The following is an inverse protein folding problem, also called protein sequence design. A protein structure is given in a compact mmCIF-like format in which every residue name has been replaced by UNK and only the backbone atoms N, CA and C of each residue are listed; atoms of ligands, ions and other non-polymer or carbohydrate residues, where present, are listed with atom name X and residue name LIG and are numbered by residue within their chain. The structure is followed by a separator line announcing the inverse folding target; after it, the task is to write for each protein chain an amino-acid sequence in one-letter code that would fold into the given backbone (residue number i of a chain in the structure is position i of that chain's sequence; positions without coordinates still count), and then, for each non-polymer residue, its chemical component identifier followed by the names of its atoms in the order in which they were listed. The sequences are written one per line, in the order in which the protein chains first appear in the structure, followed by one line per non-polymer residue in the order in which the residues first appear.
data_IF_659323645030
#
_entry.id   IF_659323645030
#
_cell.length_a   1.000
_cell.length_b   1.000
_cell.length_c   1.000
_cell.angle_alpha   90.00
_cell.angle_beta   90.00
_cell.angle_gamma   90.00
#
_symmetry.space_group_name_H-M   'P 1'
#
loop_
_entity.id
_entity.type
_entity.pdbx_description
1 polymer ?
#
# COMPACT_ATOMS: atom_id res chain seq x y z
N UNK A 1 -34.42 -8.86 -6.07
CA UNK A 1 -33.87 -8.09 -6.42
C UNK A 1 -32.77 -8.70 -7.58
N UNK A 2 -32.79 -8.46 -8.59
CA UNK A 2 -31.33 -9.37 -9.03
C UNK A 2 -30.62 -7.95 -9.08
N UNK A 3 -29.39 -8.76 -8.07
CA UNK A 3 -28.03 -7.66 -8.35
C UNK A 3 -27.66 -8.54 -9.71
N UNK A 4 -26.98 -7.17 -10.64
CA UNK A 4 -26.30 -7.34 -11.40
C UNK A 4 -24.58 -7.84 -11.19
N UNK A 5 -24.65 -8.65 -12.07
CA UNK A 5 -23.06 -9.74 -12.43
C UNK A 5 -22.42 -8.37 -12.24
N UNK A 6 -21.55 -7.64 -11.63
CA UNK A 6 -20.29 -6.87 -11.84
C UNK A 6 -19.06 -7.78 -11.88
N UNK A 7 -18.46 -7.99 -12.95
CA UNK A 7 -17.09 -7.91 -13.39
C UNK A 7 -15.94 -6.76 -13.17
N UNK A 8 -15.42 -6.69 -11.94
CA UNK A 8 -14.56 -6.29 -11.49
C UNK A 8 -13.64 -7.05 -10.96
N UNK A 9 -12.30 -7.38 -11.48
CA UNK A 9 -10.67 -7.15 -10.94
C UNK A 9 -9.94 -6.89 -12.44
N UNK A 10 -9.94 -5.19 -11.73
CA UNK A 10 -8.53 -4.85 -12.77
C UNK A 10 -7.03 -5.26 -12.14
N UNK A 11 -6.65 -4.88 -13.13
CA UNK A 11 -4.82 -5.28 -12.96
C UNK A 11 -4.57 -6.96 -12.74
N UNK A 12 -5.12 -7.99 -12.78
CA UNK A 12 -4.65 -9.99 -13.09
C UNK A 12 -5.33 -10.01 -14.27
N UNK A 13 -6.04 -9.47 -15.56
CA UNK A 13 -6.42 -10.19 -16.68
C UNK A 13 -7.25 -11.15 -15.85
N UNK A 14 -7.83 -11.56 -14.79
CA UNK A 14 -8.30 -12.93 -14.46
C UNK A 14 -10.20 -12.13 -13.95
N UNK A 15 -10.98 -12.62 -14.86
CA UNK A 15 -12.73 -12.92 -14.72
C UNK A 15 -13.35 -13.52 -13.85
N UNK A 16 -13.93 -13.00 -12.99
CA UNK A 16 -14.93 -13.92 -11.85
C UNK A 16 -15.78 -13.66 -12.04
N UNK A 17 -16.84 -14.45 -12.14
CA UNK A 17 -18.15 -14.30 -11.79
C UNK A 17 -18.76 -14.37 -10.11
N UNK A 18 -18.61 -13.11 -9.91
CA UNK A 18 -19.14 -13.55 -8.46
C UNK A 18 -21.24 -13.19 -8.10
N UNK A 19 -21.31 -14.38 -7.17
CA UNK A 19 -22.62 -14.43 -7.35
C UNK A 19 -23.34 -13.70 -5.37
N UNK A 20 -24.23 -13.70 -5.47
CA UNK A 20 -25.44 -13.33 -4.23
C UNK A 20 -24.11 -12.51 -3.15
N UNK A 21 -24.16 -12.51 -2.32
CA UNK A 21 -23.74 -11.45 -1.01
C UNK A 21 -22.02 -11.21 -1.28
N UNK A 22 -21.28 -12.44 -2.05
CA UNK A 22 -20.18 -12.41 -2.67
C UNK A 22 -19.88 -10.99 -3.60
N UNK A 23 -20.97 -10.76 -4.39
CA UNK A 23 -20.94 -9.76 -5.41
C UNK A 23 -21.44 -8.13 -4.81
N UNK A 24 -21.88 -8.51 -3.95
CA UNK A 24 -22.42 -7.42 -2.59
C UNK A 24 -21.58 -6.67 -1.88
N UNK A 25 -20.21 -7.71 -1.96
CA UNK A 25 -19.15 -7.59 -1.08
C UNK A 25 -17.76 -7.34 -1.80
N UNK A 26 -18.05 -7.82 -2.69
CA UNK A 26 -17.25 -7.08 -4.21
C UNK A 26 -15.41 -7.43 -4.25
N UNK A 27 -14.79 -6.83 -3.92
CA UNK A 27 -12.84 -6.58 -3.61
C UNK A 27 -12.94 -7.97 -3.11
N UNK A 28 -12.90 -8.28 -1.46
CA UNK A 28 -12.53 -8.78 -0.78
C UNK A 28 -13.08 -10.21 -1.23
N UNK A 29 -14.00 -10.68 -1.69
CA UNK A 29 -15.05 -12.19 -2.32
C UNK A 29 -13.67 -12.27 -3.77
N UNK A 30 -13.04 -11.32 -4.05
CA UNK A 30 -12.13 -11.54 -5.57
C UNK A 30 -11.04 -12.17 -5.09
N UNK A 31 -10.50 -11.07 -3.93
CA UNK A 31 -9.32 -12.23 -3.19
C UNK A 31 -9.44 -13.56 -2.87
N UNK A 32 -10.66 -13.55 -2.25
CA UNK A 32 -10.86 -15.12 -1.43
C UNK A 32 -10.54 -16.23 -2.66
N UNK A 33 -11.36 -15.77 -4.01
CA UNK A 33 -11.83 -16.88 -5.35
C UNK A 33 -10.27 -17.05 -5.40
N UNK A 34 -9.32 -15.99 -5.62
CA UNK A 34 -8.55 -16.03 -6.08
C UNK A 34 -7.05 -17.15 -5.24
N UNK A 35 -6.98 -16.54 -4.26
CA UNK A 35 -5.73 -16.91 -3.00
C UNK A 35 -6.44 -18.30 -2.05
N UNK A 36 -7.86 -18.30 -1.63
CA UNK A 36 -8.41 -19.37 -0.71
C UNK A 36 -8.30 -20.73 -1.45
N UNK A 37 -7.75 -20.71 -2.60
CA UNK A 37 -8.13 -22.69 -3.59
C UNK A 37 -6.35 -22.42 -3.71
N UNK A 38 -5.37 -21.59 -3.67
CA UNK A 38 -4.10 -22.02 -4.07
C UNK A 38 -2.84 -22.78 -2.88
N UNK A 39 -2.78 -23.83 -2.94
CA UNK A 39 -1.61 -24.76 -2.01
C UNK A 39 -0.94 -23.40 -2.31
N UNK A 40 -0.63 -23.10 -1.67
CA UNK A 40 0.42 -21.99 -0.92
C UNK A 40 0.59 -21.77 0.79
N UNK A 41 1.98 -21.94 1.36
CA UNK A 41 1.40 -21.99 2.94
C UNK A 41 1.31 -20.30 3.34
N UNK A 42 1.46 -19.41 2.53
CA UNK A 42 1.30 -18.60 2.73
C UNK A 42 1.08 -17.73 1.96
N UNK A 43 0.44 -16.48 1.19
CA UNK A 43 0.39 -15.62 0.28
C UNK A 43 0.55 -13.86 0.29
N UNK A 44 0.21 -13.24 -0.17
CA UNK A 44 0.71 -11.53 0.11
C UNK A 44 -0.26 -10.72 -1.03
N UNK A 45 -0.22 -9.60 -1.25
CA UNK A 45 -0.97 -8.73 -2.03
C UNK A 45 -0.68 -7.33 -1.97
N UNK A 46 -0.60 -6.65 -2.77
CA UNK A 46 -0.44 -5.19 -2.73
C UNK A 46 -1.09 -3.91 -3.51
N UNK A 47 -1.91 -3.48 -3.39
CA UNK A 47 -2.45 -2.61 -4.10
C UNK A 47 -2.36 -1.50 -2.70
N UNK A 48 -2.39 -0.30 -3.16
CA UNK A 48 -2.56 0.94 -2.35
C UNK A 48 -4.31 1.08 -1.86
N UNK A 49 -5.11 0.67 -2.57
CA UNK A 49 -6.16 1.56 -2.09
C UNK A 49 -6.94 0.54 -1.36
N UNK A 50 -6.43 -0.68 -1.07
CA UNK A 50 -6.72 -1.32 0.18
C UNK A 50 -6.64 -1.06 1.61
N UNK A 51 -6.51 0.46 1.77
CA UNK A 51 -6.28 1.57 2.64
C UNK A 51 -7.80 1.67 3.23
N UNK A 52 -8.84 1.41 2.26
CA UNK A 52 -10.18 2.07 2.12
C UNK A 52 -10.61 0.88 2.27
N UNK A 53 -10.57 -0.59 2.33
CA UNK A 53 -10.94 -1.70 2.55
C UNK A 53 -10.30 -2.53 3.48
N UNK A 54 -9.67 -2.35 4.03
CA UNK A 54 -9.14 -2.77 5.46
C UNK A 54 -9.84 -3.57 6.41
N UNK A 55 -11.37 -2.91 6.82
CA UNK A 55 -12.04 -3.39 7.47
C UNK A 55 -13.32 -4.83 6.87
N UNK A 56 -12.88 -4.73 5.91
CA UNK A 56 -13.99 -5.95 4.92
C UNK A 56 -12.84 -6.82 4.59
N UNK A 57 -11.78 -6.53 4.23
CA UNK A 57 -10.37 -7.21 4.54
C UNK A 57 -10.16 -8.44 5.44
N UNK A 58 -10.51 -7.68 6.85
CA UNK A 58 -10.52 -8.71 7.87
C UNK A 58 -11.60 -9.08 8.27
N UNK A 59 -12.77 -8.73 7.57
CA UNK A 59 -13.88 -9.51 8.08
C UNK A 59 -13.67 -11.08 6.81
N UNK A 60 -13.22 -11.01 5.94
CA UNK A 60 -12.81 -12.06 5.17
C UNK A 60 -11.84 -12.91 5.30
N UNK A 61 -11.10 -12.13 6.23
CA UNK A 61 -9.30 -12.48 6.17
C UNK A 61 -9.46 -12.71 7.57
N UNK A 62 -9.63 -13.08 8.53
CA UNK A 62 -9.49 -12.42 10.11
C UNK A 62 -8.17 -12.98 10.43
N UNK A 63 -7.36 -13.52 10.03
CA UNK A 63 -6.09 -14.20 9.97
C UNK A 63 -5.13 -13.14 9.30
N UNK A 64 -5.28 -12.11 8.24
CA UNK A 64 -4.83 -11.42 7.18
C UNK A 64 -3.83 -10.82 8.17
N UNK A 65 -2.70 -10.84 7.73
CA UNK A 65 -1.57 -9.57 8.47
C UNK A 65 -1.53 -8.46 7.78
N UNK A 66 -2.09 -7.36 8.09
CA UNK A 66 -1.76 -5.70 7.66
C UNK A 66 -0.89 -5.13 7.36
N UNK A 67 -0.12 -5.01 6.77
CA UNK A 67 1.06 -3.98 6.72
C UNK A 67 0.66 -2.25 6.11
N UNK A 68 0.80 -1.67 6.84
CA UNK A 68 0.43 -0.20 6.02
C UNK A 68 1.97 0.44 6.01
N UNK A 69 2.31 0.68 4.87
CA UNK A 69 3.87 1.98 4.53
C UNK A 69 2.66 3.20 4.04
N UNK A 70 3.01 4.10 5.33
CA UNK A 70 3.31 5.71 4.95
C UNK A 70 4.24 6.38 4.28
N UNK A 71 4.25 7.60 4.23
CA UNK A 71 5.65 8.23 3.38
C UNK A 71 5.56 9.59 3.40
N UNK A 72 6.42 10.57 3.61
CA UNK A 72 6.05 11.82 3.54
C UNK A 72 5.46 12.43 2.16
N UNK A 73 3.95 12.91 2.21
CA UNK A 73 3.37 13.67 1.43
C UNK A 73 3.50 14.26 0.13
N UNK A 74 4.61 15.09 0.41
CA UNK A 74 5.17 15.89 -0.42
C UNK A 74 5.85 15.00 -1.67
N UNK A 75 7.01 13.99 -1.44
CA UNK A 75 7.57 13.50 -2.17
C UNK A 75 6.83 12.17 -2.51
N UNK A 76 5.05 11.94 -2.29
CA UNK A 76 4.08 11.25 -2.57
C UNK A 76 3.47 11.58 -3.94
N UNK A 77 3.03 12.97 -3.18
CA UNK A 77 2.91 14.13 -4.46
C UNK A 77 3.28 14.50 -5.75
N UNK A 78 4.75 14.45 -5.25
CA UNK A 78 5.78 14.71 -6.51
C UNK A 78 6.26 13.51 -7.04
N UNK A 79 5.47 12.24 -6.89
CA UNK A 79 5.80 10.72 -7.02
C UNK A 79 4.57 10.89 -8.09
N UNK A 80 3.29 11.00 -7.98
CA UNK A 80 2.02 10.66 -8.89
C UNK A 80 2.12 11.53 -9.68
N UNK A 81 2.50 13.20 -9.66
CA UNK A 81 3.00 14.51 -10.73
C UNK A 81 3.87 13.91 -11.65
N UNK A 82 4.53 12.92 -11.32
CA UNK A 82 5.78 12.64 -12.43
C UNK A 82 5.31 11.40 -13.03
N UNK A 83 4.00 11.04 -12.24
CA UNK A 83 3.76 9.28 -13.26
C UNK A 83 2.23 9.91 -13.52
N UNK A 84 1.71 11.52 -13.75
CA UNK A 84 0.56 11.61 -14.15
C UNK A 84 -0.81 11.07 -13.55
N UNK A 85 -0.53 10.54 -11.98
CA UNK A 85 -1.40 10.14 -11.11
C UNK A 85 -2.17 10.87 -10.53
N UNK A 86 -1.71 12.20 -10.47
CA UNK A 86 -2.28 13.31 -10.12
C UNK A 86 -2.24 14.33 -11.24
N UNK A 87 -3.61 15.46 -11.55
CA UNK A 87 -3.17 16.49 -12.15
C UNK A 87 -2.49 17.52 -11.59
N UNK A 88 -2.92 18.02 -10.57
CA UNK A 88 -2.09 19.16 -9.74
C UNK A 88 -1.83 18.82 -8.35
N UNK A 89 -1.26 19.37 -7.69
CA UNK A 89 -0.85 19.57 -6.63
C UNK A 89 -2.26 19.54 -5.34
N UNK A 90 -2.91 19.80 -5.57
CA UNK A 90 -4.68 19.93 -4.57
C UNK A 90 -4.63 18.64 -4.77
N UNK A 91 -4.81 18.00 -6.46
CA UNK A 91 -5.46 16.84 -5.89
C UNK A 91 -4.05 15.15 -5.26
N UNK A 92 -3.28 15.71 -5.98
CA UNK A 92 -2.27 14.72 -5.26
C UNK A 92 -2.34 15.12 -3.60
N UNK A 93 -2.25 15.68 -3.16
CA UNK A 93 -2.71 16.05 -1.68
C UNK A 93 -3.87 15.76 -1.16
N UNK A 94 -4.96 15.61 -1.71
CA UNK A 94 -6.47 15.11 -1.32
C UNK A 94 -6.19 13.81 -1.27
N UNK A 95 -5.46 13.08 -2.46
CA UNK A 95 -5.61 11.83 -2.86
C UNK A 95 -4.56 10.84 -1.34
N UNK A 96 -3.56 11.71 -1.10
CA UNK A 96 -3.00 11.24 -0.29
C UNK A 96 -3.13 11.78 1.23
N UNK A 97 -4.16 12.68 1.56
CA UNK A 97 -4.90 12.92 2.67
C UNK A 97 -5.88 11.97 2.82
N UNK A 98 -6.57 11.47 2.17
CA UNK A 98 -7.83 10.53 1.61
C UNK A 98 -7.27 9.41 2.40
N UNK A 99 -5.99 8.74 1.62
CA UNK A 99 -5.42 7.65 2.29
C UNK A 99 -5.14 7.57 3.66
N UNK A 100 -4.35 8.72 3.93
CA UNK A 100 -4.13 9.00 5.39
C UNK A 100 -5.36 9.06 6.54
N UNK A 101 -6.40 9.22 6.17
CA UNK A 101 -7.23 10.03 6.98
C UNK A 101 -8.67 7.77 6.95
N UNK A 102 -8.26 7.64 5.80
CA UNK A 102 -8.65 6.14 5.77
C UNK A 102 -8.14 5.68 6.70
N UNK A 103 -6.90 5.75 7.11
CA UNK A 103 -5.80 4.72 7.77
C UNK A 103 -6.34 4.70 9.16
N UNK A 104 -6.39 6.43 9.37
CA UNK A 104 -6.53 6.90 10.73
C UNK A 104 -7.97 6.26 11.37
N UNK A 105 -8.74 6.35 10.78
CA UNK A 105 -10.13 5.62 10.75
C UNK A 105 -10.12 4.29 11.36
N UNK A 106 -9.09 3.48 11.57
CA UNK A 106 -9.12 1.63 11.18
C UNK A 106 -7.58 1.38 12.44
N UNK A 107 -6.65 2.74 12.52
CA UNK A 107 -5.43 2.62 12.96
C UNK A 107 -6.12 1.82 14.50
N UNK A 108 -6.44 1.91 15.21
CA UNK A 108 -6.53 1.68 16.74
C UNK A 108 -7.41 0.47 16.32
N UNK A 109 -8.38 0.23 15.25
CA UNK A 109 -9.51 -0.59 15.34
C UNK A 109 -8.74 -2.03 15.10
N UNK A 110 -8.01 -1.93 13.70
CA UNK A 110 -7.48 -3.19 13.33
C UNK A 110 -5.92 -3.61 13.24
N UNK A 111 -5.56 -4.56 14.18
CA UNK A 111 -4.04 -5.21 13.89
C UNK A 111 -3.23 -5.23 13.04
N UNK A 112 -2.56 -4.35 12.86
CA UNK A 112 -1.35 -4.23 11.56
C UNK A 112 -0.03 -3.66 12.15
N UNK A 113 0.59 -3.54 11.21
CA UNK A 113 2.12 -3.43 11.01
C UNK A 113 2.25 -1.57 10.19
N UNK A 114 2.29 -0.84 11.17
CA UNK A 114 2.75 0.89 9.98
C UNK A 114 4.07 0.92 10.83
N UNK A 115 4.34 1.01 8.79
CA UNK A 115 5.66 1.15 8.52
C UNK A 115 6.33 2.92 8.02
N UNK A 116 7.11 3.29 8.76
CA UNK A 116 7.77 4.70 7.79
C UNK A 116 8.46 4.05 6.80
N UNK A 117 8.09 4.77 5.10
CA UNK A 117 8.95 3.76 3.86
C UNK A 117 10.61 4.12 4.37
N UNK A 118 10.09 6.22 4.77
CA UNK A 118 11.99 6.33 5.18
C UNK A 118 12.74 5.50 6.25
N UNK A 119 11.99 4.86 6.88
CA UNK A 119 12.85 3.80 8.13
C UNK A 119 13.18 2.92 7.57
N UNK A 120 11.98 2.18 6.77
CA UNK A 120 12.68 1.07 5.50
C UNK A 120 13.86 1.07 4.54
N UNK A 121 13.73 2.70 4.15
CA UNK A 121 14.59 2.76 3.07
C UNK A 121 16.04 2.92 3.66
N UNK A 122 15.65 3.49 5.36
CA UNK A 122 17.26 3.57 6.45
C UNK A 122 17.81 2.11 6.72
N UNK A 123 16.72 1.72 7.19
CA UNK A 123 17.34 0.13 7.73
C UNK A 123 16.57 -0.93 7.29
N UNK A 124 16.88 -1.15 5.94
CA UNK A 124 16.28 -1.69 5.27
C UNK A 124 16.38 -3.54 5.99
N UNK A 125 17.59 -4.12 6.77
CA UNK A 125 17.71 -5.53 7.35
C UNK A 125 17.10 -5.58 8.56
N UNK A 126 16.80 -4.35 9.47
CA UNK A 126 16.36 -4.12 10.72
C UNK A 126 14.24 -4.22 10.56
N UNK A 127 14.39 -3.31 9.58
CA UNK A 127 12.58 -3.22 9.10
C UNK A 127 12.34 -4.46 8.56
N UNK A 128 12.76 -4.61 7.57
CA UNK A 128 12.41 -6.09 7.06
C UNK A 128 12.15 -7.52 7.40
N UNK A 129 13.28 -7.80 8.90
CA UNK A 129 13.47 -8.78 9.61
C UNK A 129 12.25 -8.45 11.28
N UNK A 130 11.93 -6.81 11.17
CA UNK A 130 10.67 -6.86 12.07
C UNK A 130 8.97 -7.23 11.51
N UNK A 131 9.11 -6.81 10.29
CA UNK A 131 8.15 -7.35 9.12
C UNK A 131 8.02 -8.50 8.78
N UNK A 132 9.38 -9.68 8.94
CA UNK A 132 8.98 -10.60 9.13
C UNK A 132 8.43 -11.73 9.86
N UNK A 133 9.51 -11.21 11.52
CA UNK A 133 8.58 -11.72 12.42
C UNK A 133 7.10 -10.91 12.56
N UNK A 134 6.45 -10.37 11.99
CA UNK A 134 4.89 -9.61 12.20
C UNK A 134 4.15 -11.08 11.61
N UNK A 135 4.77 -11.16 10.34
CA UNK A 135 4.08 -12.52 9.54
C UNK A 135 4.57 -13.34 9.60
N UNK A 136 5.26 -13.85 11.28
CA UNK A 136 5.37 -14.81 11.23
C UNK A 136 6.40 -16.27 10.60
N UNK A 137 7.18 -15.29 9.72
CA UNK A 137 8.21 -15.39 8.38
C UNK A 137 9.20 -16.00 8.97
N UNK A 138 10.33 -16.89 8.70
CA UNK A 138 11.78 -16.62 9.20
C UNK A 138 12.59 -16.38 7.69
N UNK A 139 13.61 -15.64 8.35
CA UNK A 139 14.48 -15.34 7.38
C UNK A 139 15.53 -16.16 7.30
N UNK A 140 16.16 -16.56 6.06
CA UNK A 140 17.01 -17.51 5.59
C UNK A 140 18.32 -17.10 5.96
N UNK A 141 18.70 -15.43 5.87
CA UNK A 141 19.41 -14.12 5.95
C UNK A 141 19.20 -12.95 5.86
N UNK A 142 19.98 -11.57 6.26
CA UNK A 142 19.59 -10.53 6.00
C UNK A 142 20.30 -9.79 4.53
N UNK A 143 20.81 -10.49 3.91
CA UNK A 143 20.60 -9.88 2.71
C UNK A 143 19.90 -10.59 1.67
N UNK A 144 18.79 -11.38 2.06
CA UNK A 144 18.10 -12.03 1.05
C UNK A 144 16.76 -10.37 1.61
N UNK A 145 16.94 -9.68 2.63
CA UNK A 145 15.75 -9.29 2.91
C UNK A 145 15.95 -7.93 1.42
N UNK A 146 16.95 -7.39 1.20
CA UNK A 146 17.48 -6.53 0.15
C UNK A 146 16.40 -6.75 -1.36
N UNK A 147 16.14 -8.09 -1.67
CA UNK A 147 15.23 -8.76 -2.67
C UNK A 147 14.14 -9.45 -2.20
N UNK A 148 12.97 -8.68 -2.00
CA UNK A 148 11.83 -9.46 -1.62
C UNK A 148 11.04 -8.89 -2.78
N UNK A 149 11.25 -9.52 -3.82
CA UNK A 149 10.13 -9.82 -5.29
C UNK A 149 8.88 -10.00 -4.68
N UNK A 150 8.03 -8.98 -4.68
CA UNK A 150 6.41 -9.36 -4.38
C UNK A 150 6.00 -9.19 -6.01
N UNK A 151 5.87 -10.74 -6.25
CA UNK A 151 4.76 -10.89 -7.61
C UNK A 151 6.07 -10.82 -9.15
N UNK A 152 6.64 -10.68 -9.26
CA UNK A 152 7.43 -11.18 -10.73
C UNK A 152 8.71 -11.76 -10.72
N UNK A 153 8.80 -12.91 -11.22
CA UNK A 153 9.94 -14.05 -11.58
C UNK A 153 11.16 -12.86 -12.08
N UNK A 154 10.95 -11.93 -12.21
CA UNK A 154 11.61 -10.73 -12.98
C UNK A 154 11.78 -9.55 -12.54
N UNK A 155 12.52 -8.90 -12.40
CA UNK A 155 12.80 -7.48 -12.72
C UNK A 155 12.02 -6.63 -14.12
N UNK A 156 10.80 -5.65 -13.20
CA UNK A 156 10.35 -5.08 -14.08
C UNK A 156 10.50 -3.46 -14.37
N UNK A 157 10.98 -2.96 -15.46
CA UNK A 157 11.61 -1.49 -15.70
C UNK A 157 10.56 -0.45 -15.46
N UNK A 158 9.68 -0.74 -14.93
CA UNK A 158 8.68 -0.02 -14.07
C UNK A 158 9.19 -0.08 -12.59
N UNK A 159 9.68 -1.21 -12.23
CA UNK A 159 9.92 -1.89 -10.70
C UNK A 159 11.04 -0.90 -10.08
N UNK A 160 10.84 0.34 -9.35
CA UNK A 160 11.83 1.35 -9.20
C UNK A 160 12.33 1.44 -7.83
N UNK A 161 13.46 -0.17 -7.87
CA UNK A 161 14.68 -0.89 -6.73
C UNK A 161 15.37 0.52 -7.89
N UNK A 162 15.63 1.71 -7.31
CA UNK A 162 16.90 2.35 -7.94
C UNK A 162 18.13 2.26 -7.19
N UNK A 163 19.36 2.20 -7.85
CA UNK A 163 20.64 1.99 -7.01
C UNK A 163 20.67 3.12 -6.21
N UNK A 164 20.23 3.91 -6.41
CA UNK A 164 20.37 4.63 -4.71
C UNK A 164 18.88 4.44 -4.18
N UNK A 165 18.72 3.93 -3.23
CA UNK A 165 17.03 4.08 -2.78
C UNK A 165 16.60 4.97 -2.21
N UNK A 166 17.48 6.08 -1.77
CA UNK A 166 17.20 7.44 -1.55
C UNK A 166 16.47 8.52 -2.57
N UNK A 167 16.97 8.20 -3.83
CA UNK A 167 16.76 9.27 -4.51
C UNK A 167 15.57 9.85 -4.65
N UNK A 168 14.32 9.46 -4.21
CA UNK A 168 12.99 9.67 -4.15
C UNK A 168 12.79 10.70 -2.71
N UNK A 169 13.84 10.38 -1.78
CA UNK A 169 13.72 11.21 -0.27
C UNK A 169 13.87 12.29 -0.50
N UNK A 170 12.98 13.30 -0.09
CA UNK A 170 13.20 15.14 -0.20
C UNK A 170 13.38 15.65 -1.63
N UNK A 171 12.68 14.86 -2.34
CA UNK A 171 12.53 15.07 -3.95
C UNK A 171 12.12 15.86 -4.33
N UNK A 172 10.80 16.35 -3.64
CA UNK A 172 9.85 17.02 -4.12
C UNK A 172 10.33 18.42 -4.23
N UNK A 173 11.52 19.02 -4.10
CA UNK A 173 11.53 20.34 -4.15
C UNK A 173 12.38 20.83 -5.32
N UNK A 174 12.24 19.61 -6.30
CA UNK A 174 12.05 20.06 -7.71
C UNK A 174 10.68 20.27 -8.38
N UNK A 175 10.08 20.01 -7.61
CA UNK A 175 8.19 20.26 -8.15
C UNK A 175 7.69 21.50 -7.08
N UNK A 176 8.11 21.64 -6.31
CA UNK A 176 7.40 22.70 -5.22
C UNK A 176 7.87 22.76 -4.02
N UNK A 177 7.86 23.64 -3.00
CA UNK A 177 8.53 24.10 -1.86
C UNK A 177 7.26 23.67 -0.42
N UNK A 178 7.69 23.84 0.51
CA UNK A 178 6.92 23.51 1.66
C UNK A 178 5.87 24.78 1.81
N UNK A 179 5.94 26.03 1.19
CA UNK A 179 4.73 26.97 1.04
C UNK A 179 3.83 26.61 0.50
N UNK A 180 3.62 25.64 -0.66
CA UNK A 180 2.96 24.82 -1.82
C UNK A 180 1.97 24.41 -0.98
N UNK A 181 2.33 23.80 -0.03
CA UNK A 181 1.60 22.25 0.71
C UNK A 181 0.53 22.83 1.29
N UNK A 182 -0.57 22.32 1.17
CA UNK A 182 -1.92 23.10 2.02
C UNK A 182 -2.52 22.20 3.10
N UNK A 183 -2.35 23.61 3.99
CA UNK A 183 -2.99 23.49 5.51
C UNK A 183 -3.09 22.31 6.22
N UNK A 184 -4.26 21.84 5.57
CA UNK A 184 -4.65 20.53 6.10
C UNK A 184 -4.06 19.55 5.98
N UNK A 185 -2.99 19.19 4.78
CA UNK A 185 -2.03 18.19 4.73
C UNK A 185 -0.58 18.50 5.54
N UNK A 186 -0.47 19.97 5.70
CA UNK A 186 0.51 19.79 6.38
C UNK A 186 0.63 19.29 8.04
N UNK A 187 -0.72 19.94 8.43
CA UNK A 187 -1.33 19.52 9.78
C UNK A 187 -1.19 17.78 10.12
N UNK A 188 -1.44 16.56 8.50
CA UNK A 188 -1.25 15.41 8.96
C UNK A 188 0.10 15.33 8.89
N UNK A 189 1.03 15.62 8.16
CA UNK A 189 2.43 15.91 8.03
C UNK A 189 2.89 15.80 9.11
N UNK A 190 2.79 16.67 10.15
CA UNK A 190 3.44 17.22 11.58
C UNK A 190 3.02 16.50 12.30
N UNK A 191 1.61 15.40 12.33
CA UNK A 191 1.24 14.12 12.93
C UNK A 191 1.82 13.14 12.74
N UNK A 192 2.37 13.03 11.26
CA UNK A 192 3.27 12.06 11.22
C UNK A 192 4.95 11.73 11.31
N UNK A 193 5.06 12.98 11.90
CA UNK A 193 6.62 13.50 12.55
C UNK A 193 7.26 13.82 10.99
N UNK A 194 6.99 14.25 10.17
CA UNK A 194 7.37 15.23 9.10
C UNK A 194 7.27 16.76 9.38
N UNK A 195 8.54 17.18 9.43
CA UNK A 195 8.78 18.81 9.81
C UNK A 195 8.97 19.13 7.62
#
# INVERSE_FOLDING_TARGET
MQVEANEWLQHWNHRMNLKGNEAERGFPAALHSIYGSKPRWRWGDKWSDYVFHVKEIKEHFPNAKIIYIYRDGRDVVASMLRKGMADDLNHGFEQWVNAIEAWKSWETEVDHLAIKQEDLLQYPAEVSAYIAHYCGIRLTGTDHARHVLLGSDDVSKHDYVSENRFAHTRSYGALFSDDDVPTHARSLLTSLGYA
#
